data_IF_647715350720
#
_entry.id   IF_647715350720
#
_cell.length_a   1.000
_cell.length_b   1.000
_cell.length_c   1.000
_cell.angle_alpha   90.00
_cell.angle_beta   90.00
_cell.angle_gamma   90.00
#
_symmetry.space_group_name_H-M   'P 1'
#
loop_
_entity.id
_entity.type
_entity.pdbx_description
1 polymer ?
#
# COMPACT_ATOMS: atom_id res chain seq x y z
N UNK A 1 -3.33 15.25 -4.12
CA UNK A 1 -2.71 13.40 -4.10
C UNK A 1 -1.76 13.63 -3.07
N UNK A 2 -2.25 13.30 -1.84
CA UNK A 2 -1.37 13.70 -0.72
C UNK A 2 -0.05 12.57 -0.33
N UNK A 3 0.72 13.97 -0.07
CA UNK A 3 2.55 13.29 -0.39
C UNK A 3 2.32 12.15 0.64
N UNK A 4 2.29 10.78 0.53
CA UNK A 4 1.86 9.58 0.94
C UNK A 4 3.34 8.78 1.05
N UNK A 5 4.36 9.39 0.31
CA UNK A 5 5.81 9.00 0.71
C UNK A 5 6.42 10.42 0.66
N UNK A 6 7.63 10.66 1.59
CA UNK A 6 8.62 11.57 1.29
C UNK A 6 9.31 11.61 -0.01
N UNK A 7 8.97 12.48 -0.95
CA UNK A 7 9.47 12.79 -2.20
C UNK A 7 9.49 12.16 -3.09
N UNK A 8 8.04 10.74 -3.82
CA UNK A 8 7.81 10.85 -5.02
C UNK A 8 5.96 10.84 -5.32
N UNK A 9 6.06 11.19 -6.12
CA UNK A 9 4.87 10.96 -7.17
C UNK A 9 4.36 9.25 -7.70
N UNK A 10 3.11 9.41 -8.01
CA UNK A 10 3.17 8.27 -8.52
C UNK A 10 4.27 7.38 -9.29
N UNK A 11 4.93 6.58 -9.21
CA UNK A 11 5.61 5.64 -10.16
C UNK A 11 4.98 5.82 -11.53
N UNK A 12 6.33 6.38 -12.39
CA UNK A 12 5.96 6.53 -13.79
C UNK A 12 6.71 5.72 -14.46
N UNK A 13 6.78 4.46 -15.34
CA UNK A 13 7.60 3.97 -16.17
C UNK A 13 7.70 2.33 -15.21
N UNK A 14 6.53 2.30 -14.54
CA UNK A 14 7.12 0.77 -13.83
C UNK A 14 6.68 -0.02 -14.09
N UNK A 15 8.63 -1.21 -14.64
CA UNK A 15 8.03 -2.63 -15.46
C UNK A 15 7.46 -3.54 -14.61
N UNK A 16 6.63 -4.74 -15.14
CA UNK A 16 6.00 -6.38 -14.69
C UNK A 16 7.20 -6.59 -14.24
N UNK A 17 8.34 -6.61 -14.32
CA UNK A 17 9.32 -7.32 -13.12
C UNK A 17 10.03 -6.68 -12.51
N UNK A 18 9.65 -5.08 -12.35
CA UNK A 18 10.35 -4.15 -11.09
C UNK A 18 8.88 -4.75 -10.27
N UNK A 19 7.75 -4.38 -10.66
CA UNK A 19 6.81 -4.89 -9.82
C UNK A 19 6.71 -6.54 -8.79
N UNK A 20 6.95 -7.49 -9.74
CA UNK A 20 7.69 -8.93 -9.46
C UNK A 20 8.42 -8.61 -8.27
N UNK A 21 9.32 -8.29 -8.42
CA UNK A 21 10.47 -7.99 -7.39
C UNK A 21 10.36 -7.43 -5.98
N UNK A 22 9.01 -6.30 -6.47
CA UNK A 22 8.61 -5.59 -5.13
C UNK A 22 7.44 -6.71 -4.32
N UNK A 23 7.00 -7.25 -5.00
CA UNK A 23 6.01 -8.40 -4.15
C UNK A 23 7.22 -9.30 -3.39
N UNK A 24 8.17 -9.79 -4.59
CA UNK A 24 8.68 -10.70 -3.54
C UNK A 24 9.30 -10.27 -2.18
N UNK A 25 9.72 -8.85 -2.02
CA UNK A 25 10.10 -8.22 -1.19
C UNK A 25 9.06 -7.88 -0.32
N UNK A 26 7.81 -7.49 -0.07
CA UNK A 26 6.35 -7.51 0.59
C UNK A 26 6.56 -8.90 1.00
N UNK A 27 6.90 -10.08 0.48
CA UNK A 27 6.67 -11.71 0.32
C UNK A 27 7.34 -11.44 2.15
N UNK A 28 9.10 -11.05 1.75
CA UNK A 28 9.57 -11.22 3.15
C UNK A 28 9.43 -10.44 4.20
N UNK A 29 8.99 -9.41 3.70
CA UNK A 29 8.54 -8.32 5.14
C UNK A 29 7.52 -9.65 5.74
N UNK A 30 6.48 -9.60 5.20
CA UNK A 30 5.08 -10.57 5.89
C UNK A 30 6.19 -11.82 6.55
N UNK A 31 6.79 -12.58 6.04
CA UNK A 31 7.40 -13.43 6.44
C UNK A 31 8.35 -13.56 8.30
N UNK A 32 9.19 -12.01 7.93
CA UNK A 32 9.65 -11.51 9.09
C UNK A 32 8.74 -10.82 10.03
N UNK A 33 7.48 -10.88 9.51
CA UNK A 33 6.22 -9.78 10.76
C UNK A 33 6.92 -8.59 11.01
N UNK A 34 7.52 -7.56 9.93
CA UNK A 34 8.47 -6.09 9.88
C UNK A 34 7.48 -5.38 9.55
N UNK A 35 6.56 -5.24 7.92
CA UNK A 35 5.94 -4.46 7.40
C UNK A 35 5.02 -5.32 6.51
N UNK A 36 3.81 -4.91 6.50
CA UNK A 36 2.61 -5.66 6.16
C UNK A 36 2.03 -4.26 4.89
N UNK A 37 1.43 -4.94 3.99
CA UNK A 37 0.88 -4.44 2.79
C UNK A 37 -0.60 -5.13 2.27
N UNK A 38 -1.27 -4.70 2.34
CA UNK A 38 -3.09 -5.10 2.06
C UNK A 38 -3.61 -3.96 0.88
N UNK A 39 -3.69 -4.78 -0.21
CA UNK A 39 -4.90 -4.41 -1.06
C UNK A 39 -6.56 -4.15 -0.64
N UNK A 40 -6.46 -2.94 -0.63
CA UNK A 40 -7.88 -2.85 -0.53
C UNK A 40 -8.89 -2.81 -1.81
N UNK A 41 -10.00 -4.21 -1.72
CA UNK A 41 -10.81 -4.49 -3.26
C UNK A 41 -12.05 -4.01 -2.63
N UNK A 42 -13.14 -4.34 -3.64
CA UNK A 42 -14.55 -4.24 -3.23
C UNK A 42 -14.98 -5.31 -2.88
N UNK A 43 -16.17 -5.29 -2.24
CA UNK A 43 -16.83 -6.73 -1.61
C UNK A 43 -16.53 -8.13 -2.30
N UNK A 44 -16.71 -7.81 -3.58
CA UNK A 44 -16.93 -8.58 -5.14
C UNK A 44 -15.20 -8.81 -5.24
N UNK A 45 -14.61 -8.64 -4.81
CA UNK A 45 -13.38 -8.33 -5.51
C UNK A 45 -13.11 -8.01 -6.92
N UNK A 46 -13.82 -7.11 -7.14
CA UNK A 46 -13.60 -7.37 -9.03
C UNK A 46 -12.89 -5.98 -9.14
N UNK A 47 -12.55 -4.91 -8.60
CA UNK A 47 -11.68 -3.61 -8.29
C UNK A 47 -10.79 -3.71 -7.43
N UNK A 48 -9.41 -3.17 -7.80
CA UNK A 48 -8.73 -2.63 -6.38
C UNK A 48 -9.12 -1.04 -5.87
N UNK A 49 -9.01 -0.74 -4.92
CA UNK A 49 -9.77 0.89 -4.92
C UNK A 49 -8.77 1.23 -4.06
N UNK A 50 -7.03 0.67 -3.32
CA UNK A 50 -6.62 1.41 -2.69
C UNK A 50 -5.70 0.11 -2.32
N UNK A 51 -4.19 0.79 -1.75
CA UNK A 51 -3.51 -0.16 -0.35
C UNK A 51 -3.03 0.43 0.28
N UNK A 52 -3.21 -0.45 1.84
CA UNK A 52 -2.65 0.21 3.19
C UNK A 52 -1.36 -0.76 3.23
N UNK A 53 -0.27 0.09 3.62
CA UNK A 53 0.83 -0.09 4.25
C UNK A 53 1.36 0.33 5.80
N UNK A 54 2.03 -0.90 6.60
CA UNK A 54 2.77 -0.72 8.17
C UNK A 54 3.34 -0.74 7.95
N UNK A 55 4.25 0.12 8.23
CA UNK A 55 6.38 -0.26 8.63
C UNK A 55 6.37 0.19 10.20
N UNK A 56 7.54 -0.08 10.29
CA UNK A 56 7.96 0.31 11.82
C UNK A 56 8.38 1.72 11.85
N UNK A 57 7.85 2.65 13.07
CA UNK A 57 7.81 3.40 12.94
C UNK A 57 9.39 4.28 13.82
N UNK A 58 9.61 5.20 13.21
CA UNK A 58 10.77 6.05 13.99
C UNK A 58 10.48 6.94 15.51
N UNK A 59 8.78 6.97 15.39
CA UNK A 59 8.41 7.93 16.34
C UNK A 59 8.32 7.38 17.91
N UNK A 60 8.54 7.93 18.49
CA UNK A 60 9.02 7.47 20.17
C UNK A 60 7.69 7.58 20.20
N UNK A 61 6.80 6.54 21.12
CA UNK A 61 5.32 6.19 22.09
C UNK A 61 4.54 5.28 21.10
N UNK A 62 4.96 5.05 19.48
CA UNK A 62 4.00 4.41 18.74
C UNK A 62 4.91 3.04 18.33
N UNK A 63 3.90 2.33 17.65
CA UNK A 63 4.45 1.30 17.31
C UNK A 63 4.85 1.01 15.75
N UNK A 64 4.28 1.57 14.93
CA UNK A 64 3.90 1.52 13.24
C UNK A 64 3.47 2.85 12.77
N UNK A 65 3.73 3.18 11.55
CA UNK A 65 3.29 4.09 10.86
C UNK A 65 2.48 3.45 9.22
N UNK A 66 1.37 4.05 8.66
CA UNK A 66 0.57 3.77 7.74
C UNK A 66 0.58 4.90 6.91
N UNK A 67 0.74 4.11 5.61
CA UNK A 67 1.00 4.81 4.44
C UNK A 67 -0.58 4.35 4.01
N UNK A 68 -1.25 4.94 2.80
CA UNK A 68 -2.18 4.52 2.26
C UNK A 68 -2.68 5.33 0.93
N UNK A 69 -2.79 4.64 0.05
CA UNK A 69 -3.77 5.17 -1.21
C UNK A 69 -5.08 5.25 -1.95
N UNK A 70 -5.96 5.84 -2.08
CA UNK A 70 -6.90 5.22 -2.23
C UNK A 70 -7.54 5.49 -3.73
N UNK A 71 -8.17 5.83 -4.78
CA UNK A 71 -8.56 6.15 -5.90
C UNK A 71 -9.90 6.99 -5.36
N UNK A 72 -9.56 8.23 -5.94
CA UNK A 72 -10.06 9.73 -6.18
C UNK A 72 -12.04 9.38 -6.36
N UNK A 73 -12.42 8.22 -7.26
CA UNK A 73 -13.83 7.47 -7.05
C UNK A 73 -13.72 5.95 -6.67
N UNK A 74 -14.64 6.10 -5.51
CA UNK A 74 -15.44 4.83 -5.07
C UNK A 74 -16.79 4.86 -5.60
N UNK A 75 -17.50 4.30 -6.06
CA UNK A 75 -18.61 4.31 -6.81
C UNK A 75 -19.60 3.39 -6.07
N UNK A 76 -18.87 2.59 -4.58
CA UNK A 76 -19.85 0.97 -4.20
C UNK A 76 -19.89 1.46 -2.65
N UNK A 77 -19.26 2.48 -2.14
CA UNK A 77 -19.51 2.68 -0.41
C UNK A 77 -20.61 2.52 0.11
N UNK A 78 -21.62 2.49 -0.63
CA UNK A 78 -23.11 2.71 0.16
C UNK A 78 -24.82 2.34 -0.69
N UNK A 79 -24.07 0.88 -0.91
CA UNK A 79 -25.67 0.35 -0.71
C UNK A 79 -25.34 -0.91 0.30
#
# INVERSE_FOLDING_TARGET
>A
MSKVWPESGWPDGLTLRQNLIDLGWHEKEFQNRTSFAYTMVSLDESKVMGCVYFYPTKKSDYDAEVFMWVRERIEQWFR
#
